data_IF_226752993117
#
_entry.id   IF_226752993117
#
_cell.length_a   1.000
_cell.length_b   1.000
_cell.length_c   1.000
_cell.angle_alpha   90.00
_cell.angle_beta   90.00
_cell.angle_gamma   90.00
#
_symmetry.space_group_name_H-M   'P 1'
#
loop_
_entity.id
_entity.type
_entity.pdbx_description
1 polymer ?
#
# COMPACT_ATOMS: atom_id res chain seq x y z
N UNK A 1 6.27 -21.83 -0.22
CA UNK A 1 6.15 -20.95 -0.91
C UNK A 1 6.17 -19.51 -0.77
N UNK A 2 6.98 -18.77 -1.13
CA UNK A 2 7.93 -17.83 -0.77
C UNK A 2 6.85 -16.60 0.08
N UNK A 3 7.68 -16.04 1.10
CA UNK A 3 7.25 -15.01 1.88
C UNK A 3 7.18 -13.93 1.00
N UNK A 4 6.26 -13.07 1.26
CA UNK A 4 5.47 -11.94 0.78
C UNK A 4 6.05 -11.18 -0.97
N UNK A 5 5.89 -11.28 -1.67
CA UNK A 5 6.56 -10.64 -3.06
C UNK A 5 5.93 -9.58 -2.85
N UNK A 6 7.33 -8.65 -2.85
CA UNK A 6 7.29 -7.22 -3.58
C UNK A 6 6.97 -7.11 -4.50
N UNK A 7 5.39 -7.12 -4.96
CA UNK A 7 5.51 -6.66 -6.46
C UNK A 7 5.75 -5.75 -7.01
N UNK A 8 5.42 -4.54 -6.26
CA UNK A 8 5.63 -3.14 -7.12
C UNK A 8 6.38 -1.97 -5.49
N UNK A 9 7.95 -1.37 -5.80
CA UNK A 9 8.69 -1.17 -5.23
C UNK A 9 8.17 0.50 -6.27
N UNK A 10 7.71 1.57 -5.96
CA UNK A 10 7.38 2.69 -6.02
C UNK A 10 8.44 3.82 -4.94
N UNK A 11 10.04 3.15 -5.06
CA UNK A 11 10.59 3.84 -4.20
C UNK A 11 10.78 5.71 -4.70
N UNK A 12 10.30 6.71 -4.27
CA UNK A 12 10.07 8.03 -4.60
C UNK A 12 10.45 8.53 -3.54
N UNK A 13 10.74 9.75 -3.32
CA UNK A 13 11.30 10.98 -2.85
C UNK A 13 10.46 11.92 -2.54
N UNK A 14 8.90 11.90 -1.88
CA UNK A 14 7.64 12.71 -2.40
C UNK A 14 7.79 14.25 -1.62
N UNK A 15 8.10 15.16 -1.91
CA UNK A 15 7.64 16.54 -0.84
C UNK A 15 6.71 16.21 0.30
N UNK A 16 7.29 16.70 1.30
CA UNK A 16 6.16 16.77 2.78
C UNK A 16 4.70 17.64 2.48
N UNK A 17 3.57 17.25 2.79
CA UNK A 17 2.00 17.76 2.70
C UNK A 17 1.67 17.24 1.63
N UNK A 18 1.76 16.04 0.94
CA UNK A 18 0.92 14.99 -0.13
C UNK A 18 0.65 13.70 0.82
N UNK A 19 -0.34 13.05 0.24
CA UNK A 19 -0.43 12.18 0.96
C UNK A 19 0.45 10.86 0.18
N UNK A 20 0.14 9.70 1.01
CA UNK A 20 1.00 8.22 -0.04
C UNK A 20 0.25 7.81 -0.97
N UNK A 21 -1.22 7.92 -0.68
CA UNK A 21 -1.92 7.70 -2.05
C UNK A 21 -1.59 8.85 -3.74
N UNK A 22 -1.67 9.62 -3.26
CA UNK A 22 -1.56 10.71 -4.29
C UNK A 22 0.14 10.80 -4.75
N UNK A 23 1.02 10.53 -4.14
CA UNK A 23 2.57 10.47 -3.92
C UNK A 23 2.77 8.98 -5.29
N UNK A 24 1.82 8.00 -4.83
CA UNK A 24 1.67 6.34 -5.86
C UNK A 24 0.77 6.53 -6.69
N UNK A 25 -0.28 7.16 -6.72
CA UNK A 25 -1.18 7.53 -8.16
C UNK A 25 -0.37 7.99 -9.34
N UNK A 26 0.52 9.09 -9.57
CA UNK A 26 1.49 9.03 -11.04
C UNK A 26 2.47 8.23 -11.28
N UNK A 27 3.14 7.18 -10.59
CA UNK A 27 4.12 6.59 -10.62
C UNK A 27 3.91 5.00 -10.68
N UNK A 28 2.57 4.77 -10.51
CA UNK A 28 1.89 3.29 -10.63
C UNK A 28 0.06 3.79 -10.85
N UNK A 29 -0.50 2.49 -11.67
CA UNK A 29 -1.66 2.67 -11.64
C UNK A 29 -2.45 2.26 -10.30
N UNK A 30 -3.23 2.60 -10.28
CA UNK A 30 -3.56 1.71 -8.78
C UNK A 30 -5.10 1.80 -9.11
N UNK A 31 -5.88 0.88 -8.55
CA UNK A 31 -7.35 1.27 -8.25
C UNK A 31 -7.60 0.69 -6.78
N UNK A 32 -8.76 1.04 -6.14
CA UNK A 32 -8.91 1.45 -5.04
C UNK A 32 -10.68 1.55 -5.04
N UNK A 33 -11.17 1.22 -3.22
CA UNK A 33 -12.26 1.55 -2.93
C UNK A 33 -12.54 2.33 -1.80
N UNK A 34 -12.96 3.56 -1.61
CA UNK A 34 -12.97 4.14 -0.49
C UNK A 34 -13.85 3.76 0.25
N UNK A 35 -13.56 3.86 1.81
CA UNK A 35 -13.93 3.68 3.05
C UNK A 35 -13.74 4.31 3.44
N UNK A 36 -14.98 4.60 4.97
CA UNK A 36 -14.66 5.08 6.16
C UNK A 36 -13.35 5.02 7.05
N UNK A 37 -12.71 3.88 6.66
CA UNK A 37 -11.56 3.60 6.88
C UNK A 37 -10.22 3.72 6.73
N UNK A 38 -10.58 4.89 5.09
CA UNK A 38 -9.46 5.11 4.09
C UNK A 38 -9.59 3.91 2.82
N UNK A 39 -8.70 4.79 1.56
CA UNK A 39 -8.96 4.12 0.22
C UNK A 39 -8.17 2.51 0.49
N UNK A 40 -9.13 1.56 0.43
CA UNK A 40 -8.74 0.00 0.02
C UNK A 40 -8.01 -0.41 -0.85
N UNK A 41 -6.79 -0.64 -1.38
CA UNK A 41 -6.46 -0.96 -2.75
C UNK A 41 -6.68 -2.44 -3.07
N UNK A 42 -7.29 -2.54 -4.18
CA UNK A 42 -7.59 -3.87 -4.61
C UNK A 42 -6.51 -3.67 -6.03
N UNK A 43 -5.88 -3.29 -6.88
CA UNK A 43 -4.77 -3.43 -7.31
C UNK A 43 -3.78 -2.58 -7.56
N UNK A 44 -2.59 -2.55 -7.96
CA UNK A 44 -1.50 -2.07 -7.95
C UNK A 44 -0.79 -2.35 -9.29
N UNK A 45 -0.49 -1.53 -10.28
CA UNK A 45 -0.05 -1.62 -11.38
C UNK A 45 -0.55 -2.46 -12.71
N UNK A 46 -2.00 -2.55 -12.72
CA UNK A 46 -3.06 -3.31 -13.05
C UNK A 46 -3.16 -4.78 -12.61
N UNK A 47 -2.42 -4.98 -11.54
CA UNK A 47 -2.48 -6.68 -11.11
C UNK A 47 -3.22 -6.67 -9.38
N UNK A 48 -4.40 -7.36 -9.61
CA UNK A 48 -5.29 -7.24 -8.51
C UNK A 48 -5.17 -8.25 -7.61
N UNK A 49 -5.27 -8.32 -6.39
CA UNK A 49 -4.71 -9.32 -5.25
C UNK A 49 -5.55 -10.71 -5.56
N UNK A 50 -4.84 -11.65 -5.43
CA UNK A 50 -5.41 -13.11 -5.25
C UNK A 50 -6.70 -13.07 -4.28
N UNK A 51 -7.65 -13.81 -4.09
CA UNK A 51 -8.41 -13.41 -3.04
C UNK A 51 -7.87 -13.98 -1.95
N UNK A 52 -7.18 -14.69 -1.48
CA UNK A 52 -6.50 -15.10 -0.36
C UNK A 52 -5.20 -13.67 0.83
N UNK A 53 -5.27 -12.68 -0.61
CA UNK A 53 -4.43 -11.89 -0.57
C UNK A 53 -4.26 -10.16 -0.57
N UNK A 54 -3.44 -9.14 -0.14
CA UNK A 54 -4.03 -7.93 -0.23
C UNK A 54 -3.07 -7.33 -0.06
N UNK A 55 -3.33 -5.85 -0.99
CA UNK A 55 -1.85 -5.62 -1.09
C UNK A 55 -1.96 -3.82 0.23
N UNK A 56 -0.68 -4.14 0.70
CA UNK A 56 -0.13 -3.79 1.92
C UNK A 56 0.45 -2.66 1.50
N UNK A 57 0.52 -1.37 2.06
CA UNK A 57 1.30 -0.61 1.70
C UNK A 57 2.26 -0.59 3.55
N UNK A 58 3.73 -0.35 2.59
CA UNK A 58 4.84 -0.20 3.45
C UNK A 58 5.59 1.15 3.55
N UNK A 59 6.10 1.90 4.68
CA UNK A 59 6.55 3.33 4.55
C UNK A 59 7.56 2.96 5.34
N UNK A 60 8.75 3.27 5.04
CA UNK A 60 10.01 3.34 5.60
C UNK A 60 10.25 1.77 6.17
N UNK A 61 10.17 0.58 5.35
CA UNK A 61 10.07 -0.80 5.20
C UNK A 61 8.71 -0.99 6.78
N UNK A 62 7.81 0.05 7.23
CA UNK A 62 6.80 -0.53 8.42
C UNK A 62 5.61 -0.57 7.08
N UNK A 63 4.65 -1.27 8.41
CA UNK A 63 3.57 -1.78 7.87
C UNK A 63 3.22 -0.09 7.77
N UNK A 64 2.09 0.43 7.54
CA UNK A 64 1.09 1.57 7.34
C UNK A 64 -0.32 1.46 8.00
N UNK A 65 0.25 1.85 9.02
CA UNK A 65 -0.94 1.96 10.21
C UNK A 65 -2.31 3.23 9.86
N UNK A 66 -2.42 3.72 9.09
CA UNK A 66 -3.45 3.95 8.65
C UNK A 66 -3.63 3.96 7.04
N UNK A 67 -4.59 4.33 6.84
CA UNK A 67 -5.11 4.18 5.31
C UNK A 67 -4.21 5.06 4.21
N UNK A 68 -4.17 4.62 2.72
CA UNK A 68 -2.79 5.36 2.35
C UNK A 68 -3.45 6.83 1.57
N UNK A 69 -4.75 6.95 1.57
CA UNK A 69 -5.45 8.21 1.58
C UNK A 69 -5.18 9.52 2.90
N UNK A 70 -4.82 8.58 3.75
CA UNK A 70 -5.47 9.42 5.56
C UNK A 70 -3.45 9.94 5.40
N UNK A 71 -2.73 8.56 5.12
CA UNK A 71 -1.22 8.90 5.56
C UNK A 71 -0.25 9.92 4.61
N UNK A 72 -0.03 11.05 5.65
CA UNK A 72 0.69 12.09 4.84
C UNK A 72 2.01 12.39 5.17
N UNK A 73 3.16 12.27 4.10
CA UNK A 73 4.07 12.22 4.11
C UNK A 73 4.80 13.28 5.04
N UNK A 74 5.73 13.34 6.35
CA UNK A 74 6.37 14.49 6.19
C UNK A 74 7.63 15.08 6.21
N UNK A 75 8.38 14.14 5.32
CA UNK A 75 9.74 14.00 5.33
C UNK A 75 9.55 13.09 3.82
N UNK A 76 10.98 13.07 3.37
CA UNK A 76 11.45 12.01 2.24
C UNK A 76 11.13 10.70 2.98
N UNK A 77 10.36 9.61 2.10
CA UNK A 77 9.66 8.34 2.69
C UNK A 77 9.72 7.44 1.59
N UNK A 78 10.03 6.55 1.79
CA UNK A 78 9.79 5.30 1.11
C UNK A 78 8.57 4.55 1.39
N UNK A 79 8.43 4.89 0.05
CA UNK A 79 6.97 3.89 0.09
C UNK A 79 6.82 2.60 -1.04
N UNK A 80 5.93 1.33 -0.25
CA UNK A 80 6.55 0.58 -1.13
C UNK A 80 5.12 -0.82 -1.35
N UNK A 81 4.64 -1.15 -1.96
CA UNK A 81 3.52 -2.04 -2.48
C UNK A 81 3.66 -3.68 -1.98
N UNK A 82 3.25 -4.42 -1.36
CA UNK A 82 3.40 -5.56 -0.78
C UNK A 82 2.43 -6.56 -0.93
N UNK A 83 2.75 -7.20 -1.61
CA UNK A 83 1.62 -8.88 -1.57
C UNK A 83 1.61 -9.43 -0.48
N UNK A 84 0.64 -8.72 0.57
CA UNK A 84 0.67 -9.69 2.05
C UNK A 84 -0.48 -10.81 1.77
N UNK A 85 -0.50 -11.97 2.68
CA UNK A 85 -1.37 -12.76 2.61
C UNK A 85 -2.39 -12.68 3.76
N UNK A 86 -3.55 -13.01 3.42
CA UNK A 86 -4.84 -12.46 4.38
C UNK A 86 -4.82 -13.44 5.23
N UNK A 87 -3.75 -13.23 6.61
CA UNK A 87 -3.63 -14.48 7.66
C UNK A 87 -4.93 -14.16 8.55
N UNK A 88 -5.89 -15.13 8.51
CA UNK A 88 -7.06 -15.28 9.19
C UNK A 88 -6.42 -15.07 10.67
N UNK A 89 -6.80 -14.00 11.55
CA UNK A 89 -6.54 -13.48 12.41
C UNK A 89 -6.94 -14.87 13.54
N UNK A 90 -6.33 -15.93 13.91
CA UNK A 90 -6.54 -17.15 14.25
C UNK A 90 -7.33 -16.55 15.51
N UNK A 91 -8.39 -16.80 16.23
CA UNK A 91 -9.38 -16.53 17.13
C UNK A 91 -9.16 -17.69 17.65
N UNK A 92 -7.92 -17.48 18.66
CA UNK A 92 -7.99 -19.06 19.61
C UNK A 92 -8.90 -19.24 20.41
#
# INVERSE_FOLDING_TARGET
MADGQVLAQASGSFPAGTTALDALKPLIPLAYTDSPLGAFVTSVAGKPAPDDYYWALYVDDEYAKVGVSMLRLEKETRLEWRLEKIVDAQVS
#
